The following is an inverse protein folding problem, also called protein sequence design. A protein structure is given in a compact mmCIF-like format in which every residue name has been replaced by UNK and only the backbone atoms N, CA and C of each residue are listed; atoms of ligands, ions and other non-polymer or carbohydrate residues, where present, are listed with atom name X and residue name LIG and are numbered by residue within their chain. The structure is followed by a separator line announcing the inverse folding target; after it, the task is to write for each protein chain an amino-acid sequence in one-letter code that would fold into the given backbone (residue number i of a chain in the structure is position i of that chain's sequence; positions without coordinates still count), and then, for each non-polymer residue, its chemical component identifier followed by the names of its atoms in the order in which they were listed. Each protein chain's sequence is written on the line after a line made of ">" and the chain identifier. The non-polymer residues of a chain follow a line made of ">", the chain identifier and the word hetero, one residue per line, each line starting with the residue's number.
data_IF_492177114983
#
_entry.id   IF_492177114983
#
_cell.length_a   1.000
_cell.length_b   1.000
_cell.length_c   1.000
_cell.angle_alpha   90.00
_cell.angle_beta   90.00
_cell.angle_gamma   90.00
#
_symmetry.space_group_name_H-M   'P 1'
#
loop_
_entity.id
_entity.type
_entity.pdbx_description
1 polymer ?
#
# COMPACT_ATOMS: atom_id res chain seq x y z
N UNK A 1 8.50 -21.81 5.32
CA UNK A 1 7.52 -22.46 4.46
C UNK A 1 6.26 -21.96 4.85
N UNK A 2 5.17 -21.30 4.26
CA UNK A 2 3.94 -20.89 4.02
C UNK A 2 3.39 -21.75 4.51
N UNK A 3 1.98 -21.20 5.76
CA UNK A 3 0.74 -21.89 6.10
C UNK A 3 0.17 -22.53 5.47
N UNK A 4 -0.80 -23.74 5.18
CA UNK A 4 -1.68 -24.11 4.52
C UNK A 4 -2.66 -22.91 3.98
N UNK A 5 -2.62 -22.53 3.20
CA UNK A 5 -3.55 -21.65 2.62
C UNK A 5 -3.39 -20.06 2.37
N UNK A 6 -1.90 -20.01 2.45
CA UNK A 6 -1.39 -18.52 2.71
C UNK A 6 -0.97 -18.30 0.96
N UNK A 7 -1.41 -17.05 0.93
CA UNK A 7 -1.07 -16.55 -0.68
C UNK A 7 -0.28 -15.36 -0.76
N UNK A 8 -0.01 -14.68 0.17
CA UNK A 8 1.07 -14.27 0.65
C UNK A 8 1.80 -13.36 1.86
N UNK A 9 2.65 -14.08 2.95
CA UNK A 9 2.52 -13.57 3.96
C UNK A 9 4.43 -13.06 4.44
N UNK A 10 4.97 -13.33 4.84
CA UNK A 10 6.40 -12.36 5.81
C UNK A 10 7.24 -12.75 4.81
N UNK A 11 8.01 -11.38 4.81
CA UNK A 11 9.09 -10.91 3.36
C UNK A 11 10.27 -11.53 4.11
N UNK A 12 11.38 -11.04 3.04
CA UNK A 12 12.97 -11.46 3.95
C UNK A 12 13.43 -10.79 4.83
N UNK A 13 14.04 -11.65 5.90
CA UNK A 13 14.80 -10.62 7.29
C UNK A 13 15.29 -9.24 6.90
N UNK A 14 14.90 -8.37 7.22
CA UNK A 14 15.37 -7.13 7.11
C UNK A 14 14.30 -6.32 6.38
N UNK A 15 12.99 -7.30 5.47
CA UNK A 15 12.03 -6.20 4.75
C UNK A 15 10.86 -5.51 5.80
N UNK A 16 10.54 -4.40 4.73
CA UNK A 16 9.12 -4.05 5.77
C UNK A 16 8.02 -4.74 5.89
N UNK A 17 7.84 -5.83 5.19
CA UNK A 17 6.99 -6.91 5.74
C UNK A 17 7.51 -8.31 6.09
N UNK A 18 8.72 -8.10 7.09
CA UNK A 18 9.44 -9.37 7.36
C UNK A 18 8.27 -10.30 8.41
N UNK A 19 7.98 -9.72 9.17
CA UNK A 19 7.25 -10.26 10.40
C UNK A 19 5.37 -10.69 9.42
N UNK A 20 4.76 -9.69 8.66
CA UNK A 20 3.40 -10.43 8.21
C UNK A 20 3.43 -9.07 6.80
N UNK A 21 2.54 -10.14 6.39
CA UNK A 21 1.47 -8.95 5.43
C UNK A 21 -0.09 -9.34 5.71
N UNK A 22 -0.71 -7.75 6.08
CA UNK A 22 -1.96 -7.88 6.33
C UNK A 22 -2.68 -6.95 5.66
N UNK A 23 -4.43 -7.45 5.97
CA UNK A 23 -5.07 -5.83 5.76
C UNK A 23 -5.32 -5.87 4.49
N UNK A 24 -5.21 -6.68 3.42
CA UNK A 24 -5.53 -6.43 1.91
C UNK A 24 -6.72 -6.04 1.45
N UNK A 25 -6.02 -5.08 0.57
CA UNK A 25 -7.30 -4.45 -0.80
C UNK A 25 -6.50 -4.86 -2.12
N UNK A 26 -8.02 -5.63 -2.48
CA UNK A 26 -7.69 -5.82 -3.88
C UNK A 26 -8.08 -5.15 -5.19
N UNK A 27 -7.53 -4.70 -6.37
CA UNK A 27 -8.79 -4.37 -7.42
C UNK A 27 -8.25 -4.69 -8.87
N UNK A 28 -8.99 -4.85 -9.48
CA UNK A 28 -8.62 -5.59 -11.06
C UNK A 28 -8.36 -4.22 -11.59
N UNK A 29 -7.03 -3.92 -12.11
CA UNK A 29 -6.27 -3.08 -13.08
C UNK A 29 -7.48 -3.28 -14.55
N UNK A 30 -7.58 -1.86 -14.63
CA UNK A 30 -8.73 -1.80 -15.88
C UNK A 30 -8.11 -1.98 -17.07
N UNK A 31 -6.60 -1.29 -17.31
CA UNK A 31 -6.08 -1.45 -18.30
C UNK A 31 -5.92 -2.52 -18.91
N UNK A 32 -5.09 -3.36 -17.98
CA UNK A 32 -4.32 -4.80 -18.53
C UNK A 32 -4.77 -6.21 -17.82
N UNK A 33 -6.13 -5.73 -17.03
CA UNK A 33 -6.96 -6.57 -16.76
C UNK A 33 -6.37 -7.70 -15.61
N UNK A 34 -4.93 -7.28 -15.06
CA UNK A 34 -4.17 -7.50 -13.73
C UNK A 34 -4.74 -7.50 -12.73
N UNK A 35 -5.00 -8.30 -11.64
CA UNK A 35 -5.24 -7.55 -10.28
C UNK A 35 -3.91 -7.69 -9.54
N UNK A 36 -4.71 -6.13 -8.33
CA UNK A 36 -3.34 -5.70 -7.56
C UNK A 36 -3.89 -5.73 -6.44
N UNK A 37 -2.89 -6.07 -5.36
CA UNK A 37 -2.98 -6.13 -4.05
C UNK A 37 -2.20 -4.41 -3.47
N UNK A 38 -2.77 -3.96 -2.52
CA UNK A 38 -2.30 -3.56 -1.56
C UNK A 38 -2.75 -3.77 -0.59
N UNK A 39 -1.21 -4.09 0.57
CA UNK A 39 -1.56 -4.75 1.93
C UNK A 39 -0.94 -3.64 3.01
N UNK A 40 -0.91 -4.06 4.30
CA UNK A 40 -0.54 -3.52 5.33
C UNK A 40 0.97 -4.71 5.50
N UNK A 41 2.28 -3.76 5.83
CA UNK A 41 3.50 -4.52 5.84
C UNK A 41 3.41 -4.54 7.30
N UNK A 42 4.33 -5.65 8.17
CA UNK A 42 5.13 -5.46 9.63
C UNK A 42 6.19 -5.68 9.64
N UNK A 43 7.44 -5.02 9.67
CA UNK A 43 8.81 -5.54 9.26
C UNK A 43 9.16 -5.86 10.87
N UNK A 44 10.28 -6.08 10.92
CA UNK A 44 11.34 -6.69 11.95
C UNK A 44 10.85 -5.91 13.49
N UNK A 45 10.68 -4.54 12.89
CA UNK A 45 10.36 -3.91 14.82
C UNK A 45 9.12 -3.28 15.12
N UNK A 46 8.05 -4.08 14.35
CA UNK A 46 7.09 -4.05 14.55
C UNK A 46 5.93 -2.85 13.73
N UNK A 47 6.93 -2.01 13.08
CA UNK A 47 6.27 -0.83 12.36
C UNK A 47 5.72 -1.20 11.22
N UNK A 48 4.73 -0.12 10.82
CA UNK A 48 3.47 -0.06 9.61
C UNK A 48 3.74 0.49 8.28
N UNK A 49 3.89 -0.46 7.52
CA UNK A 49 3.76 -0.01 5.95
C UNK A 49 2.81 0.01 5.38
N UNK A 50 2.62 0.55 3.77
CA UNK A 50 1.84 -0.06 2.89
C UNK A 50 2.08 -1.22 1.99
N UNK A 51 1.98 -2.10 1.12
CA UNK A 51 3.29 -2.56 -0.16
C UNK A 51 1.77 -2.87 -0.85
N UNK A 52 2.79 -3.23 -2.57
CA UNK A 52 2.04 -3.69 -3.39
C UNK A 52 2.49 -5.20 -3.75
N UNK A 53 1.78 -6.21 -4.27
CA UNK A 53 1.54 -7.01 -4.84
C UNK A 53 0.87 -7.58 -6.24
N UNK A 54 1.33 -7.72 -7.15
CA UNK A 54 0.74 -7.96 -8.59
C UNK A 54 0.50 -9.35 -8.98
N UNK A 55 -1.08 -9.87 -9.25
CA UNK A 55 -0.95 -10.82 -9.70
C UNK A 55 -1.67 -10.86 -11.57
N UNK A 56 -0.62 -11.36 -12.23
CA UNK A 56 -0.46 -10.94 -13.51
C UNK A 56 -1.07 -12.97 -14.60
N UNK A 57 -2.11 -12.03 -16.15
CA UNK A 57 -2.07 -13.39 -16.25
C UNK A 57 -0.83 -14.47 -16.65
N UNK A 58 -1.01 -15.87 -16.38
CA UNK A 58 0.17 -16.79 -16.06
C UNK A 58 0.75 -17.23 -15.02
N UNK A 59 0.68 -16.39 -13.88
CA UNK A 59 1.03 -16.20 -12.47
C UNK A 59 -0.17 -17.33 -11.73
N UNK A 60 0.17 -18.06 -10.83
CA UNK A 60 -0.56 -18.72 -10.09
C UNK A 60 -0.67 -18.56 -8.68
N UNK A 61 0.75 -17.26 -8.54
CA UNK A 61 1.30 -16.77 -6.94
C UNK A 61 0.98 -15.10 -7.48
N UNK A 62 0.75 -14.61 -5.81
CA UNK A 62 0.86 -13.33 -5.90
C UNK A 62 2.55 -12.79 -5.71
N UNK A 63 2.59 -11.47 -6.26
CA UNK A 63 4.55 -10.92 -6.56
C UNK A 63 4.54 -9.79 -6.12
N UNK A 64 5.42 -9.53 -4.89
CA UNK A 64 5.74 -7.76 -4.95
C UNK A 64 6.60 -7.29 -5.56
N UNK A 65 5.46 -5.74 -5.68
CA UNK A 65 5.47 -5.63 -7.08
C UNK A 65 7.13 -4.42 -7.79
N UNK A 66 7.07 -3.78 -6.31
CA UNK A 66 8.95 -3.50 -6.26
C UNK A 66 9.86 -4.53 -5.12
N UNK A 67 11.14 -4.76 -5.66
CA UNK A 67 12.13 -5.64 -5.16
C UNK A 67 12.42 -5.62 -3.61
N UNK A 68 11.05 -5.55 -3.08
CA UNK A 68 10.78 -5.57 -1.53
C UNK A 68 10.97 -4.35 -0.87
N UNK A 69 10.63 -3.11 -1.19
CA UNK A 69 10.14 -2.40 -0.57
C UNK A 69 8.52 -1.80 -0.41
N UNK A 70 8.30 -0.97 0.30
CA UNK A 70 6.73 -0.14 0.78
C UNK A 70 6.22 1.47 -0.43
N UNK A 71 5.42 0.92 -0.63
CA UNK A 71 5.02 1.89 -1.72
C UNK A 71 4.62 3.18 -0.80
N UNK A 72 4.08 2.84 0.43
CA UNK A 72 4.16 4.38 1.19
C UNK A 72 4.54 3.65 2.98
N UNK A 73 5.38 4.93 3.62
CA UNK A 73 5.66 4.78 4.12
C UNK A 73 5.03 5.91 5.97
N UNK A 74 5.10 5.87 7.20
CA UNK A 74 5.04 6.39 8.06
C UNK A 74 5.93 7.84 7.34
N UNK A 75 4.96 9.00 8.46
CA UNK A 75 5.62 9.79 8.37
C UNK A 75 6.97 10.22 8.94
N UNK A 76 7.96 11.07 8.60
CA UNK A 76 8.98 11.69 8.96
C UNK A 76 9.15 12.76 10.47
N UNK A 77 8.06 13.66 9.89
CA UNK A 77 7.54 14.69 10.82
C UNK A 77 7.15 14.17 12.71
N UNK A 78 7.48 14.50 13.07
CA UNK A 78 7.62 14.44 14.59
C UNK A 78 5.89 14.30 15.02
N UNK A 79 5.09 15.31 14.61
CA UNK A 79 4.05 15.55 14.67
C UNK A 79 3.03 15.78 13.77
N UNK A 80 3.54 14.51 12.58
CA UNK A 80 3.07 14.36 11.81
C UNK A 80 1.47 13.16 12.05
N UNK A 81 0.43 13.36 11.38
CA UNK A 81 -0.77 12.71 11.33
C UNK A 81 -0.52 11.02 10.92
N UNK A 82 0.37 10.65 10.45
CA UNK A 82 0.67 9.09 10.37
C UNK A 82 2.80 9.34 10.82
N UNK A 83 2.83 9.83 11.93
CA UNK A 83 4.20 9.72 12.24
C UNK A 83 4.46 8.25 12.72
N UNK A 84 3.23 7.63 13.44
CA UNK A 84 3.11 6.24 14.03
C UNK A 84 3.00 5.07 13.21
N UNK A 85 2.96 5.44 12.06
CA UNK A 85 2.47 4.26 11.28
C UNK A 85 1.16 4.01 9.94
N UNK A 86 1.02 3.67 8.80
CA UNK A 86 0.14 3.45 8.55
C UNK A 86 -0.47 2.43 7.75
N UNK A 87 -2.03 2.20 7.74
CA UNK A 87 -2.47 0.50 7.38
C UNK A 87 -3.66 0.93 6.87
N UNK A 88 -4.20 -0.42 7.02
CA UNK A 88 -5.34 -0.30 6.54
C UNK A 88 -5.72 0.26 5.09
N UNK A 89 -4.97 -0.03 4.14
CA UNK A 89 -5.44 -0.15 2.87
C UNK A 89 -6.55 0.02 2.26
N UNK A 90 -7.05 1.06 1.22
CA UNK A 90 -8.15 1.10 0.06
C UNK A 90 -7.76 1.64 -1.22
N UNK A 91 -7.45 0.96 -2.37
CA UNK A 91 -6.78 1.13 -3.36
C UNK A 91 -8.33 1.44 -4.40
N UNK A 92 -8.05 2.54 -4.85
CA UNK A 92 -9.16 3.12 -5.90
C UNK A 92 -8.07 3.57 -7.24
N UNK A 93 -8.89 2.80 -8.42
CA UNK A 93 -8.29 3.39 -9.55
C UNK A 93 -9.36 4.13 -10.04
N UNK A 94 -9.32 5.45 -10.64
CA UNK A 94 -10.46 6.53 -11.00
C UNK A 94 -10.44 6.19 -12.47
N UNK A 95 -11.50 6.97 -12.63
CA UNK A 95 -12.38 7.14 -13.76
C UNK A 95 -12.43 8.15 -14.40
N UNK A 96 -11.75 8.55 -15.56
CA UNK A 96 -12.20 10.35 -15.97
C UNK A 96 -11.39 11.39 -15.35
N UNK A 97 -10.77 11.19 -14.40
CA UNK A 97 -9.74 12.31 -13.91
C UNK A 97 -8.70 12.80 -14.71
N UNK A 98 -8.20 14.25 -14.78
CA UNK A 98 -7.57 15.12 -15.31
C UNK A 98 -6.17 14.08 -16.35
N UNK A 99 -5.94 13.25 -15.74
CA UNK A 99 -5.03 12.08 -15.96
C UNK A 99 -5.59 10.13 -16.24
N UNK A 100 -5.63 9.91 -17.08
CA UNK A 100 -5.98 8.65 -17.14
C UNK A 100 -5.46 7.23 -16.51
N UNK A 101 -6.40 6.82 -15.50
CA UNK A 101 -5.70 6.04 -14.50
C UNK A 101 -5.24 5.87 -13.54
N UNK A 102 -5.17 7.30 -12.81
CA UNK A 102 -4.91 7.74 -11.52
C UNK A 102 -5.09 6.62 -10.35
N UNK A 103 -4.26 6.30 -9.29
CA UNK A 103 -4.53 5.66 -8.55
C UNK A 103 -4.78 6.65 -7.27
N UNK A 104 -5.29 6.19 -6.20
CA UNK A 104 -5.36 6.65 -4.91
C UNK A 104 -5.86 5.22 -4.02
N UNK A 105 -4.96 5.83 -3.00
CA UNK A 105 -4.82 5.29 -1.85
C UNK A 105 -6.13 6.10 -0.82
N UNK A 106 -6.80 5.40 0.07
CA UNK A 106 -7.48 6.07 1.31
C UNK A 106 -6.88 4.50 2.11
N UNK A 107 -6.22 5.48 3.46
CA UNK A 107 -5.39 4.63 4.34
C UNK A 107 -5.86 5.27 5.49
N UNK A 108 -5.33 4.28 6.84
CA UNK A 108 -5.41 4.76 8.17
C UNK A 108 -3.98 5.12 8.42
N UNK A 109 -4.02 6.82 8.68
CA UNK A 109 -2.59 7.18 9.13
C UNK A 109 -2.97 6.91 10.51
N UNK A 110 -1.82 7.02 11.19
CA UNK A 110 -1.76 7.06 12.94
C UNK A 110 -0.21 7.98 13.70
N UNK A 111 -0.83 8.84 13.92
CA UNK A 111 -0.41 9.56 14.83
C UNK A 111 -0.21 9.98 16.45
N UNK A 112 0.86 11.09 16.85
CA UNK A 112 1.04 11.16 18.01
C UNK A 112 -0.10 10.63 18.96
N UNK A 113 0.02 9.80 20.05
CA UNK A 113 -1.19 9.28 20.95
C UNK A 113 -2.40 8.30 20.75
N UNK A 114 -1.78 7.94 19.53
CA UNK A 114 -2.64 6.94 18.61
C UNK A 114 -3.93 6.94 18.01
N UNK A 115 -4.06 8.43 17.76
CA UNK A 115 -4.43 9.40 16.80
C UNK A 115 -4.80 8.78 15.01
N UNK A 116 -5.82 8.49 15.18
CA UNK A 116 -5.51 7.80 13.70
C UNK A 116 -6.96 8.40 12.85
N UNK A 117 -6.84 8.39 11.95
CA UNK A 117 -7.41 9.23 10.50
C UNK A 117 -7.90 8.67 9.03
N UNK A 118 -8.37 8.63 8.28
CA UNK A 118 -8.65 8.48 6.99
C UNK A 118 -7.80 9.48 6.00
N UNK A 119 -6.92 9.18 5.36
CA UNK A 119 -6.02 10.08 4.55
C UNK A 119 -5.51 9.51 3.25
N UNK A 120 -5.50 10.31 2.05
CA UNK A 120 -5.55 9.74 0.91
C UNK A 120 -3.77 10.26 0.55
N UNK A 121 -3.64 9.24 -0.71
CA UNK A 121 -2.13 9.14 -1.33
C UNK A 121 -2.32 9.04 -2.90
N UNK A 122 -1.93 9.53 -3.59
CA UNK A 122 -1.89 9.77 -5.65
C UNK A 122 -0.97 9.52 -5.94
N UNK A 123 -1.01 8.08 -6.87
CA UNK A 123 0.40 8.31 -8.03
C UNK A 123 -0.52 8.69 -9.28
N UNK A 124 0.19 9.22 -9.89
CA UNK A 124 0.03 10.16 -11.43
C UNK A 124 0.30 8.90 -12.52
N UNK A 125 -1.47 8.95 -13.29
CA UNK A 125 -0.88 7.79 -14.35
C UNK A 125 -1.11 6.86 -14.08
N UNK A 126 -0.75 5.39 -14.81
CA UNK A 126 -0.59 4.44 -14.65
C UNK A 126 0.46 3.56 -13.62
N UNK A 127 1.25 4.49 -12.92
CA UNK A 127 2.26 3.63 -12.10
C UNK A 127 2.10 3.40 -10.95
N UNK A 128 1.96 2.23 -10.08
CA UNK A 128 1.41 1.94 -8.78
C UNK A 128 2.28 1.44 -7.80
N UNK A 129 3.83 2.14 -8.15
CA UNK A 129 5.06 1.71 -7.11
C UNK A 129 4.93 3.40 -6.60
N UNK A 130 4.49 4.40 -7.17
CA UNK A 130 4.89 5.77 -6.46
C UNK A 130 3.16 6.14 -6.23
N UNK A 131 3.76 6.50 -4.51
CA UNK A 131 2.68 7.28 -4.49
C UNK A 131 2.75 8.27 -3.32
N UNK A 132 1.94 9.73 -3.55
CA UNK A 132 2.71 11.13 -2.75
C UNK A 132 1.20 10.75 -1.76
N UNK A 133 1.74 11.24 -0.89
CA UNK A 133 0.61 11.68 0.43
C UNK A 133 -0.33 13.18 0.28
N UNK A 134 -1.11 13.16 0.07
CA UNK A 134 -2.25 14.52 -0.29
C UNK A 134 -2.20 15.39 0.93
N UNK A 135 -1.99 16.39 0.37
CA UNK A 135 -1.57 17.39 1.53
C UNK A 135 -2.76 18.61 1.32
N UNK A 136 -3.69 18.36 0.32
CA UNK A 136 -5.56 19.10 0.45
C UNK A 136 -5.04 19.48 -0.85
N UNK A 137 -6.27 19.96 -1.42
CA UNK A 137 -7.51 20.63 -2.29
C UNK A 137 -6.49 22.26 -2.21
N UNK A 138 -5.96 22.51 -3.38
CA UNK A 138 -5.94 24.09 -3.46
C UNK A 138 -7.18 24.96 -3.69
N UNK A 139 -7.65 25.71 -2.84
CA UNK A 139 -8.99 26.61 -3.13
C UNK A 139 -8.45 27.34 -4.40
#
# INVERSE_FOLDING_TARGET
>A
MGEAGEVLGGGKAGGFDELDAVNASIIKNKKDGNYVMAYECVDGDGKRSIGIAVFSDGLREWRRADEGDAVLRRGEEEDGWDNQGVGCPCLVQMEGGDVDGEWRFYYRGVGNGGRCGIVMAVSRGSDISNFRKWTGFQS
#
